data_IF_447458883780
#
_entry.id   IF_447458883780
#
_cell.length_a   1.000
_cell.length_b   1.000
_cell.length_c   1.000
_cell.angle_alpha   90.00
_cell.angle_beta   90.00
_cell.angle_gamma   90.00
#
_symmetry.space_group_name_H-M   'P 1'
#
loop_
_entity.id
_entity.type
_entity.pdbx_description
1 polymer ?
#
# COMPACT_ATOMS: atom_id res chain seq x y z
N UNK A 1 -6.56 12.17 24.17
CA UNK A 1 -6.11 13.32 23.40
C UNK A 1 -6.52 12.93 22.07
N UNK A 2 -6.33 11.28 21.04
CA UNK A 2 -6.70 10.48 20.43
C UNK A 2 -8.03 9.97 20.43
N UNK A 3 -8.95 10.26 21.18
CA UNK A 3 -9.95 9.12 21.40
C UNK A 3 -10.62 9.16 20.11
N UNK A 4 -11.20 10.11 19.45
CA UNK A 4 -11.48 9.48 17.34
C UNK A 4 -10.88 8.97 16.93
N UNK A 5 -9.73 8.60 16.82
CA UNK A 5 -9.33 7.49 16.22
C UNK A 5 -9.10 6.45 16.89
N UNK A 6 -9.48 6.13 18.06
CA UNK A 6 -9.66 4.65 18.75
C UNK A 6 -10.88 4.28 18.25
N UNK A 7 -12.18 5.04 18.56
CA UNK A 7 -13.08 4.76 17.46
C UNK A 7 -13.31 4.77 16.70
N UNK A 8 -12.59 5.34 15.70
CA UNK A 8 -12.35 5.00 14.29
C UNK A 8 -11.58 3.91 13.71
N UNK A 9 -10.75 3.32 14.53
CA UNK A 9 -10.11 2.03 14.20
C UNK A 9 -11.06 0.65 15.21
N UNK A 10 -11.53 0.78 15.70
CA UNK A 10 -12.84 0.01 16.26
C UNK A 10 -13.86 -0.58 15.71
N UNK A 11 -14.28 0.79 14.85
CA UNK A 11 -15.32 0.56 13.92
C UNK A 11 -15.23 0.19 12.49
N UNK A 12 -14.18 0.79 11.93
CA UNK A 12 -13.51 0.12 10.84
C UNK A 12 -13.12 -0.96 10.56
N UNK A 13 -14.23 -1.91 9.79
CA UNK A 13 -13.20 -3.33 10.07
C UNK A 13 -12.99 -3.82 9.02
N UNK A 14 -12.38 -3.16 7.65
CA UNK A 14 -11.71 -3.61 6.55
C UNK A 14 -10.05 -3.59 6.88
N UNK A 15 -9.21 -4.79 6.29
CA UNK A 15 -8.93 -5.28 6.43
C UNK A 15 -7.30 -4.30 5.78
N UNK A 16 -6.28 -4.00 6.71
CA UNK A 16 -5.40 -2.61 5.89
C UNK A 16 -5.49 -1.27 5.56
N UNK A 17 -7.74 -1.49 6.03
CA UNK A 17 -7.97 0.24 5.97
C UNK A 17 -7.08 1.43 6.56
N UNK A 18 -7.34 0.99 7.47
CA UNK A 18 -5.85 1.41 8.66
C UNK A 18 -4.77 0.45 8.84
N UNK A 19 -3.44 0.98 9.49
CA UNK A 19 -2.83 0.33 9.96
C UNK A 19 -1.79 0.48 10.59
N UNK A 20 -1.50 0.29 11.93
CA UNK A 20 -1.06 0.68 12.93
C UNK A 20 0.02 -0.89 13.46
N UNK A 21 1.51 -0.05 13.88
CA UNK A 21 2.74 -0.74 14.10
C UNK A 21 3.41 -0.49 15.59
N UNK A 22 2.81 -1.16 16.48
CA UNK A 22 3.88 -0.69 17.46
C UNK A 22 5.37 -0.85 17.70
N UNK A 23 5.80 -1.66 16.71
CA UNK A 23 7.29 -2.00 16.09
C UNK A 23 8.30 -0.65 16.61
N UNK A 24 8.72 -0.78 17.24
CA UNK A 24 10.10 -0.11 17.77
C UNK A 24 9.30 1.41 18.82
N UNK A 25 8.41 0.95 19.16
CA UNK A 25 7.51 2.52 20.21
C UNK A 25 7.69 1.80 22.17
N UNK A 26 8.66 0.77 22.00
CA UNK A 26 9.29 0.00 23.35
C UNK A 26 10.13 1.53 23.36
N UNK A 27 11.32 2.05 22.88
CA UNK A 27 12.15 3.03 23.16
C UNK A 27 11.79 4.24 23.46
N UNK A 28 12.90 4.27 24.57
CA UNK A 28 12.93 5.99 24.92
C UNK A 28 12.14 6.77 23.80
N UNK A 29 11.63 6.98 23.84
CA UNK A 29 11.02 8.42 22.89
C UNK A 29 12.07 9.91 23.34
N UNK A 30 12.21 10.23 22.57
CA UNK A 30 12.98 11.35 22.82
C UNK A 30 12.15 12.59 23.70
N UNK A 31 12.53 12.81 24.21
CA UNK A 31 11.65 14.00 25.20
C UNK A 31 11.35 15.73 24.80
N UNK A 32 12.28 15.70 23.41
CA UNK A 32 12.44 17.01 23.21
C UNK A 32 11.15 17.21 22.09
N UNK A 33 10.70 15.75 21.30
CA UNK A 33 9.56 15.68 20.52
C UNK A 33 8.05 15.96 21.21
N UNK A 34 7.20 16.77 20.01
CA UNK A 34 6.00 17.56 20.59
C UNK A 34 4.96 16.48 21.25
N UNK A 35 4.56 16.91 22.70
CA UNK A 35 4.16 16.23 23.39
C UNK A 35 2.89 15.37 22.56
N UNK A 36 1.94 16.03 21.95
CA UNK A 36 0.87 15.47 20.85
C UNK A 36 1.45 13.90 20.15
N UNK A 37 2.38 14.49 19.76
CA UNK A 37 3.44 13.04 18.54
C UNK A 37 3.43 12.27 19.80
N UNK A 38 4.44 12.37 21.01
CA UNK A 38 4.98 11.70 21.71
C UNK A 38 3.65 10.89 22.15
N UNK A 39 2.70 11.13 22.91
CA UNK A 39 1.38 10.73 23.01
C UNK A 39 0.77 9.72 21.94
N UNK A 40 0.81 9.93 20.54
CA UNK A 40 0.75 9.13 19.31
C UNK A 40 1.05 8.01 19.37
N UNK A 41 2.52 8.11 19.57
CA UNK A 41 3.35 7.35 19.28
C UNK A 41 3.56 6.04 20.35
N UNK A 42 3.09 6.40 21.69
CA UNK A 42 3.16 5.90 22.84
C UNK A 42 2.18 4.95 22.58
N UNK A 43 1.11 5.66 21.98
CA UNK A 43 -0.52 4.59 21.73
C UNK A 43 -0.58 4.14 20.79
N UNK A 44 -0.09 4.41 19.36
CA UNK A 44 -0.42 3.81 18.34
C UNK A 44 0.94 3.14 17.97
N UNK A 45 2.31 4.13 17.59
CA UNK A 45 3.58 3.58 17.01
C UNK A 45 3.44 4.45 15.91
N UNK A 46 3.99 3.59 14.95
CA UNK A 46 3.76 4.21 13.36
C UNK A 46 2.26 4.13 13.13
N UNK A 47 1.75 4.67 12.05
CA UNK A 47 0.54 4.28 11.66
C UNK A 47 0.64 4.49 10.23
N UNK A 48 -0.45 4.24 9.50
CA UNK A 48 -0.76 4.60 8.16
C UNK A 48 -2.26 4.32 8.28
N UNK A 49 -3.07 5.44 7.44
CA UNK A 49 -4.34 5.47 7.83
C UNK A 49 -5.02 6.15 6.24
N UNK A 50 -6.16 6.04 6.27
CA UNK A 50 -7.16 5.82 5.26
C UNK A 50 -6.67 5.53 3.74
N UNK A 51 -6.51 4.06 3.54
CA UNK A 51 -6.33 3.21 2.71
C UNK A 51 -6.97 4.05 1.04
N UNK A 52 -6.65 4.18 -0.03
CA UNK A 52 -7.57 4.44 -0.92
C UNK A 52 -6.84 3.54 -2.24
N UNK A 53 -7.19 2.75 -2.78
CA UNK A 53 -6.92 2.09 -3.93
C UNK A 53 -4.91 1.23 -2.84
N UNK A 54 -4.15 1.23 -3.86
CA UNK A 54 -3.00 1.12 -3.41
C UNK A 54 -2.07 1.68 -2.31
N UNK A 55 -2.57 3.33 -1.97
CA UNK A 55 -1.79 4.11 -0.94
C UNK A 55 -2.43 4.06 0.18
N UNK A 56 -2.18 4.86 1.48
CA UNK A 56 -2.65 5.65 1.92
C UNK A 56 -2.88 6.94 1.97
N UNK A 57 -3.58 7.54 2.36
CA UNK A 57 -3.60 9.49 2.92
C UNK A 57 -3.10 9.51 3.52
N UNK A 58 -3.25 9.05 4.60
CA UNK A 58 -1.92 9.59 5.72
C UNK A 58 -0.68 8.42 6.46
N UNK A 59 0.34 8.78 6.82
CA UNK A 59 1.46 8.25 7.59
C UNK A 59 1.51 8.65 8.64
N UNK A 60 2.31 8.17 9.56
CA UNK A 60 2.84 8.53 10.93
C UNK A 60 3.86 7.82 10.87
N UNK A 61 5.30 8.28 10.73
CA UNK A 61 6.32 7.63 10.91
C UNK A 61 6.75 7.44 12.39
N UNK A 62 7.45 6.02 12.82
CA UNK A 62 8.58 6.46 14.20
C UNK A 62 9.37 5.21 14.15
N UNK A 63 10.38 5.52 13.85
CA UNK A 63 10.82 6.83 14.15
C UNK A 63 10.97 7.99 13.59
N UNK A 64 10.99 8.80 13.89
CA UNK A 64 11.35 10.16 12.91
C UNK A 64 12.67 9.71 12.55
N UNK A 65 12.49 10.22 11.09
CA UNK A 65 13.84 10.13 10.08
C UNK A 65 14.44 12.10 10.11
N UNK A 66 15.70 11.67 10.32
CA UNK A 66 16.16 12.80 10.06
C UNK A 66 16.93 13.13 8.51
N UNK A 67 16.35 13.96 8.56
CA UNK A 67 16.39 14.82 6.63
C UNK A 67 17.37 16.33 7.01
N UNK A 68 18.03 16.60 6.01
CA UNK A 68 18.10 18.01 5.27
C UNK A 68 17.83 18.45 4.57
N UNK A 69 17.01 19.64 4.68
CA UNK A 69 16.39 20.44 4.07
C UNK A 69 17.12 21.74 3.40
N UNK A 70 16.82 22.33 2.28
CA UNK A 70 17.58 23.69 1.69
C UNK A 70 18.74 23.85 2.85
N UNK A 71 19.44 23.25 3.56
CA UNK A 71 21.10 23.59 4.15
C UNK A 71 20.57 23.02 6.13
N UNK A 72 19.14 23.01 6.22
CA UNK A 72 18.69 22.72 7.92
C UNK A 72 18.23 21.26 8.12
N UNK A 73 18.20 20.84 9.01
CA UNK A 73 17.88 19.69 9.75
C UNK A 73 16.40 20.34 10.20
N UNK A 74 15.77 18.46 9.72
CA UNK A 74 14.49 18.69 9.85
C UNK A 74 13.66 17.13 10.62
N UNK A 75 12.64 16.41 10.84
CA UNK A 75 12.57 15.11 11.38
C UNK A 75 11.55 15.25 10.72
N UNK A 76 11.65 14.61 9.51
CA UNK A 76 10.42 14.07 8.58
C UNK A 76 9.81 12.83 9.74
N UNK A 77 8.15 13.30 9.84
CA UNK A 77 7.20 12.80 10.76
C UNK A 77 6.18 11.76 10.40
N UNK A 78 5.84 11.87 8.80
CA UNK A 78 4.63 11.47 8.01
C UNK A 78 4.65 12.11 7.10
N UNK A 79 3.37 11.95 6.29
CA UNK A 79 2.86 12.45 5.09
C UNK A 79 1.63 12.48 5.20
N UNK A 80 1.08 13.28 4.12
CA UNK A 80 -0.40 13.43 4.07
C UNK A 80 -0.72 13.38 2.00
N UNK A 81 -1.33 12.65 1.67
CA UNK A 81 -1.59 12.64 0.02
C UNK A 81 -0.45 12.64 -0.81
N UNK A 82 0.28 11.97 -0.15
CA UNK A 82 2.06 11.53 -0.70
C UNK A 82 3.43 13.43 -0.21
N UNK A 83 2.61 14.23 0.01
CA UNK A 83 3.45 15.06 0.59
C UNK A 83 3.89 14.83 1.89
N UNK A 84 5.03 14.90 2.36
CA UNK A 84 6.07 14.66 3.51
C UNK A 84 5.50 15.97 4.41
N UNK A 85 5.42 15.62 5.84
CA UNK A 85 5.29 16.48 6.62
C UNK A 85 6.75 16.07 7.95
N UNK A 86 7.02 17.25 8.30
CA UNK A 86 8.51 17.68 9.34
C UNK A 86 8.18 18.48 10.35
N UNK A 87 8.88 18.22 11.46
CA UNK A 87 9.12 19.06 12.22
C UNK A 87 10.67 19.77 12.32
N UNK A 88 10.92 20.96 12.45
CA UNK A 88 12.01 21.97 12.04
C UNK A 88 12.83 21.80 13.42
N UNK A 89 14.09 21.01 13.65
CA UNK A 89 15.15 21.01 14.79
C UNK A 89 14.62 21.70 15.67
N UNK A 90 14.59 23.51 15.26
CA UNK A 90 14.74 24.21 16.23
C UNK A 90 13.51 24.66 16.64
N UNK A 91 12.28 24.12 16.23
CA UNK A 91 11.17 24.15 16.86
C UNK A 91 11.12 23.24 17.64
N UNK A 92 11.77 22.38 18.33
CA UNK A 92 12.20 21.55 19.05
C UNK A 92 12.43 21.99 20.80
N UNK A 93 11.27 21.84 21.66
CA UNK A 93 12.16 21.99 22.78
C UNK A 93 11.09 20.63 23.76
N UNK A 94 11.75 20.52 24.71
CA UNK A 94 10.96 19.78 25.37
C UNK A 94 10.15 20.12 26.65
N UNK A 95 8.81 19.47 26.36
CA UNK A 95 7.79 19.77 27.33
C UNK A 95 6.75 20.99 26.21
N UNK A 96 7.31 21.25 25.07
CA UNK A 96 6.87 22.04 24.09
C UNK A 96 5.70 21.74 23.06
N UNK A 97 4.92 22.37 22.69
CA UNK A 97 4.49 21.43 21.22
C UNK A 97 5.33 22.39 19.82
N UNK A 98 5.57 21.63 18.74
CA UNK A 98 5.96 21.76 17.77
C UNK A 98 5.26 22.17 16.31
N UNK A 99 5.20 23.26 15.26
CA UNK A 99 4.95 23.74 14.16
C UNK A 99 4.65 22.15 13.39
N UNK A 100 3.98 22.09 12.06
CA UNK A 100 4.14 20.91 11.39
C UNK A 100 4.34 21.89 9.83
N UNK A 101 5.45 21.40 9.51
CA UNK A 101 5.82 21.90 7.81
C UNK A 101 5.50 20.54 6.51
N UNK A 102 4.95 21.27 5.56
CA UNK A 102 5.14 20.62 4.24
C UNK A 102 6.33 21.34 3.46
N UNK A 103 6.79 20.22 2.81
CA UNK A 103 7.99 20.52 1.84
C UNK A 103 7.03 21.01 0.48
N UNK A 104 6.84 22.56 0.38
CA UNK A 104 6.27 22.14 -1.29
C UNK A 104 7.44 23.28 -1.97
N UNK A 105 7.82 22.98 -3.54
CA UNK A 105 8.24 23.87 -4.12
C UNK A 105 9.67 24.05 -3.42
N UNK A 106 9.96 23.16 -2.86
CA UNK A 106 11.70 23.05 -2.06
C UNK A 106 11.57 23.89 -0.67
N UNK A 107 10.44 24.53 -0.42
CA UNK A 107 10.54 25.61 1.44
C UNK A 107 9.82 24.87 2.01
N UNK A 108 9.87 24.89 3.49
CA UNK A 108 9.24 24.44 3.95
C UNK A 108 8.09 25.51 4.67
N UNK A 109 6.88 24.81 4.09
CA UNK A 109 5.63 25.73 4.75
C UNK A 109 5.02 25.28 5.94
N UNK A 110 4.51 26.30 6.80
CA UNK A 110 3.62 25.78 8.03
C UNK A 110 2.15 25.33 7.34
N UNK A 111 1.55 24.34 8.13
CA UNK A 111 0.53 24.08 7.93
C UNK A 111 -0.32 23.92 9.11
N UNK A 112 0.31 22.81 9.81
CA UNK A 112 -0.52 23.47 11.18
C UNK A 112 0.48 23.66 12.82
N UNK A 113 -0.17 24.14 13.56
CA UNK A 113 0.33 24.85 14.99
C UNK A 113 0.67 23.58 15.61
N UNK A 114 0.56 22.39 15.45
CA UNK A 114 0.84 21.44 16.31
C UNK A 114 0.38 19.89 15.56
N UNK A 115 0.93 19.10 16.00
CA UNK A 115 1.18 17.46 15.57
C UNK A 115 -0.39 17.28 15.44
N UNK A 116 -1.04 17.20 16.91
CA UNK A 116 -2.46 17.01 16.90
C UNK A 116 -3.17 17.50 15.70
N UNK A 117 -3.38 18.90 15.74
CA UNK A 117 -4.17 19.49 14.53
C UNK A 117 -3.87 19.44 13.14
N UNK A 118 -2.55 19.30 13.04
CA UNK A 118 -2.14 18.79 11.94
C UNK A 118 -3.35 17.09 11.16
N UNK A 119 -2.89 15.92 12.46
CA UNK A 119 -3.59 15.11 12.00
C UNK A 119 -4.55 14.82 11.88
N UNK A 120 -5.91 15.59 13.09
CA UNK A 120 -7.02 15.96 12.79
C UNK A 120 -7.44 16.09 11.49
N UNK A 121 -6.67 17.66 11.20
CA UNK A 121 -7.61 18.01 9.89
C UNK A 121 -7.01 16.84 8.72
N UNK A 122 -5.78 16.42 8.52
CA UNK A 122 -5.60 15.42 7.32
C UNK A 122 -6.62 14.16 7.84
N UNK A 123 -7.18 14.02 9.17
CA UNK A 123 -8.03 12.69 9.32
C UNK A 123 -9.35 13.29 8.54
N UNK A 124 -9.69 14.60 9.09
CA UNK A 124 -11.13 15.32 8.46
C UNK A 124 -11.30 15.13 6.92
N UNK A 125 -10.31 15.86 6.68
CA UNK A 125 -9.88 15.96 4.92
C UNK A 125 -9.92 14.52 4.36
N UNK A 126 -9.03 13.82 4.43
CA UNK A 126 -9.08 12.42 3.77
C UNK A 126 -10.64 10.97 4.51
N UNK A 127 -11.77 11.67 5.30
CA UNK A 127 -12.83 11.33 5.67
C UNK A 127 -13.38 11.46 4.82
N UNK A 128 -13.33 12.50 4.23
CA UNK A 128 -14.44 13.77 3.64
C UNK A 128 -14.44 13.23 1.75
N UNK A 129 -13.20 12.57 1.45
CA UNK A 129 -13.21 12.27 0.53
C UNK A 129 -14.39 10.91 0.20
N UNK A 130 -14.71 9.94 0.91
CA UNK A 130 -15.63 9.03 1.01
C UNK A 130 -17.05 9.40 1.38
N UNK A 131 -17.71 9.37 -0.07
CA UNK A 131 -19.11 9.30 0.25
C UNK A 131 -20.07 8.30 1.22
N UNK A 132 -21.19 8.51 1.94
CA UNK A 132 -22.03 8.35 2.70
C UNK A 132 -21.19 6.80 2.45
N UNK A 133 -22.41 6.24 1.30
CA UNK A 133 -21.88 5.12 1.06
C UNK A 133 -20.76 3.82 0.74
N UNK A 134 -19.87 5.06 0.34
CA UNK A 134 -18.41 3.94 0.61
C UNK A 134 -17.96 4.04 2.57
N UNK A 135 -18.15 5.03 2.99
CA UNK A 135 -17.94 4.91 4.37
C UNK A 135 -18.96 3.89 4.81
N UNK A 136 -19.93 3.60 4.60
CA UNK A 136 -21.01 2.60 5.49
C UNK A 136 -20.46 1.17 4.87
N UNK A 137 -19.65 0.91 3.51
CA UNK A 137 -19.09 -0.30 3.14
C UNK A 137 -18.42 -0.09 3.76
N UNK A 138 -16.90 0.62 3.68
CA UNK A 138 -15.84 0.67 4.45
C UNK A 138 -16.15 0.18 6.15
N UNK A 139 -16.92 0.65 6.57
CA UNK A 139 -17.18 0.24 8.37
C UNK A 139 -17.53 -1.21 7.89
N UNK A 140 -18.61 -1.53 7.02
CA UNK A 140 -19.41 -2.97 7.14
C UNK A 140 -18.17 -4.41 6.52
N UNK A 141 -16.93 -3.92 6.03
CA UNK A 141 -15.67 -4.14 5.65
C UNK A 141 -15.87 -5.04 4.32
N UNK A 142 -14.88 -5.82 3.57
CA UNK A 142 -14.78 -6.23 2.58
C UNK A 142 -15.96 -7.44 2.40
N UNK A 143 -16.93 -7.51 1.22
CA UNK A 143 -18.11 -8.38 1.37
C UNK A 143 -17.21 -9.86 0.92
N UNK A 144 -18.03 -10.23 1.32
CA UNK A 144 -17.65 -12.55 1.07
C UNK A 144 -17.69 -12.55 -0.82
N UNK A 145 -16.72 -13.56 -0.74
CA UNK A 145 -16.63 -14.25 -2.03
C UNK A 145 -18.11 -14.84 -2.34
N UNK A 146 -18.69 -14.45 -3.81
CA UNK A 146 -19.68 -14.83 -4.70
C UNK A 146 -19.19 -16.05 -4.84
N UNK A 147 -20.16 -17.31 -5.13
CA UNK A 147 -20.03 -18.36 -5.70
C UNK A 147 -18.98 -18.70 -7.10
N UNK A 148 -19.37 -17.49 -7.84
CA UNK A 148 -18.53 -17.54 -9.21
C UNK A 148 -16.60 -17.38 -8.55
N UNK A 149 -16.88 -15.38 -7.86
CA UNK A 149 -15.30 -15.50 -7.49
C UNK A 149 -14.74 -16.77 -6.67
N UNK A 150 -15.86 -17.59 -6.10
CA UNK A 150 -14.74 -18.82 -5.10
C UNK A 150 -14.53 -20.26 -6.60
N UNK A 151 -15.02 -20.36 -7.12
CA UNK A 151 -14.86 -20.70 -8.40
C UNK A 151 -13.86 -20.43 -9.16
N UNK A 152 -13.24 -19.27 -9.32
CA UNK A 152 -12.06 -18.41 -10.16
C UNK A 152 -11.09 -18.66 -9.12
N UNK A 153 -10.75 -18.37 -7.58
CA UNK A 153 -9.88 -18.63 -7.04
C UNK A 153 -9.56 -20.41 -6.79
N UNK A 154 -10.72 -21.18 -7.14
CA UNK A 154 -9.91 -22.57 -6.99
C UNK A 154 -9.61 -22.98 -8.57
N UNK A 155 -9.80 -22.26 -9.59
CA UNK A 155 -9.56 -22.86 -11.09
C UNK A 155 -8.11 -22.23 -10.91
N UNK A 156 -7.78 -20.83 -10.22
CA UNK A 156 -6.23 -19.81 -10.03
C UNK A 156 -5.59 -20.99 -9.71
N UNK A 157 -5.46 -21.64 -8.39
CA UNK A 157 -5.24 -22.37 -7.17
C UNK A 157 -4.11 -23.63 -8.51
N UNK A 158 -4.65 -24.08 -9.43
CA UNK A 158 -4.29 -24.78 -10.76
C UNK A 158 -3.52 -24.18 -11.65
N UNK A 159 -3.21 -23.08 -12.23
CA UNK A 159 -2.27 -22.81 -12.73
C UNK A 159 -0.96 -22.64 -12.24
N UNK A 160 0.28 -23.11 -12.95
CA UNK A 160 1.35 -22.81 -12.73
C UNK A 160 2.29 -21.80 -13.85
N UNK A 161 3.16 -21.38 -12.83
CA UNK A 161 3.62 -20.23 -13.50
C UNK A 161 4.89 -20.21 -13.42
N UNK A 162 5.78 -20.29 -14.27
CA UNK A 162 7.29 -20.45 -14.78
C UNK A 162 7.98 -19.00 -15.22
N UNK A 163 9.36 -18.49 -14.75
CA UNK A 163 10.12 -17.90 -15.79
C UNK A 163 10.56 -18.64 -16.49
N UNK A 164 11.37 -18.85 -17.79
CA UNK A 164 11.89 -19.44 -18.55
C UNK A 164 12.67 -18.49 -19.53
N UNK A 165 12.47 -17.66 -19.33
CA UNK A 165 13.85 -16.34 -20.02
C UNK A 165 13.30 -14.87 -20.33
N UNK A 166 13.71 -14.04 -21.29
CA UNK A 166 13.37 -12.83 -21.28
C UNK A 166 13.07 -12.99 -23.27
N UNK A 167 12.11 -11.95 -23.35
CA UNK A 167 11.74 -11.59 -24.53
C UNK A 167 12.61 -11.17 -25.44
N UNK A 168 12.83 -11.57 -26.68
CA UNK A 168 14.26 -11.93 -27.49
C UNK A 168 13.97 -10.37 -28.23
N UNK A 169 12.39 -10.05 -28.76
CA UNK A 169 12.31 -9.04 -29.18
C UNK A 169 11.97 -7.80 -28.76
N UNK A 170 11.35 -7.61 -27.79
CA UNK A 170 11.50 -6.65 -26.82
C UNK A 170 11.98 -6.47 -25.57
N UNK A 171 13.21 -5.39 -25.21
CA UNK A 171 14.06 -5.29 -23.81
C UNK A 171 12.88 -5.28 -23.00
N UNK A 172 13.01 -6.08 -21.71
CA UNK A 172 12.13 -5.81 -20.59
C UNK A 172 10.71 -6.61 -20.59
N UNK A 173 10.78 -7.81 -21.06
CA UNK A 173 9.86 -8.85 -21.51
C UNK A 173 10.40 -9.80 -20.83
N UNK A 174 9.16 -10.64 -19.90
CA UNK A 174 9.15 -11.52 -19.19
C UNK A 174 8.91 -12.75 -20.27
N UNK A 175 9.60 -13.77 -20.09
CA UNK A 175 9.27 -14.98 -21.14
C UNK A 175 8.74 -15.97 -20.27
N UNK A 176 7.14 -16.00 -19.75
CA UNK A 176 6.76 -16.75 -19.09
C UNK A 176 5.83 -18.24 -19.85
N UNK A 177 6.19 -19.58 -18.96
CA UNK A 177 5.59 -20.57 -19.30
C UNK A 177 4.24 -20.31 -18.48
N UNK A 178 3.19 -20.73 -18.86
CA UNK A 178 1.88 -20.84 -18.21
C UNK A 178 1.23 -22.26 -18.18
N UNK A 179 0.72 -22.93 -17.18
CA UNK A 179 0.06 -24.28 -17.74
C UNK A 179 -1.39 -23.91 -17.22
N UNK A 180 -2.48 -24.23 -17.66
CA UNK A 180 -3.15 -24.37 -16.86
C UNK A 180 -4.29 -25.57 -16.46
N UNK A 181 -3.66 -26.13 -15.27
CA UNK A 181 -4.27 -27.29 -14.76
C UNK A 181 -5.60 -27.69 -14.37
N UNK A 182 -7.00 -26.39 -14.30
CA UNK A 182 -7.89 -26.29 -14.27
C UNK A 182 -8.98 -26.97 -15.14
N UNK A 183 -9.82 -27.12 -14.73
CA UNK A 183 -11.26 -27.35 -15.97
C UNK A 183 -11.56 -26.38 -16.33
N UNK A 184 -11.19 -24.97 -16.07
CA UNK A 184 -11.85 -23.69 -16.55
C UNK A 184 -11.08 -22.78 -17.28
N UNK A 185 -11.66 -21.80 -17.79
CA UNK A 185 -11.06 -20.99 -18.64
C UNK A 185 -11.02 -19.59 -17.79
N UNK A 186 -10.19 -19.27 -17.36
CA UNK A 186 -9.57 -17.47 -17.68
C UNK A 186 -8.99 -16.71 -18.28
N UNK A 187 -9.95 -15.50 -18.28
CA UNK A 187 -9.27 -14.53 -19.29
C UNK A 187 -7.81 -13.56 -19.12
N UNK A 188 -7.56 -14.00 -17.50
CA UNK A 188 -6.28 -12.91 -16.69
C UNK A 188 -6.19 -13.66 -16.09
N UNK A 189 -5.22 -13.85 -15.04
CA UNK A 189 -4.20 -14.25 -14.41
C UNK A 189 -3.01 -13.69 -13.49
N UNK A 190 -3.41 -12.95 -12.30
CA UNK A 190 -2.25 -12.13 -11.34
C UNK A 190 -1.27 -12.81 -11.43
N UNK A 191 0.18 -12.57 -11.70
CA UNK A 191 1.16 -13.56 -11.41
C UNK A 191 1.62 -12.51 -10.22
N UNK A 192 3.00 -12.70 -9.49
CA UNK A 192 4.16 -12.22 -8.49
C UNK A 192 5.32 -11.97 -9.59
N UNK A 193 5.70 -10.61 -9.23
CA UNK A 193 6.85 -10.62 -10.03
C UNK A 193 7.92 -9.80 -8.90
N UNK A 194 9.20 -10.40 -8.92
CA UNK A 194 9.60 -9.67 -7.70
C UNK A 194 11.80 -9.35 -8.00
N UNK A 195 12.22 -8.73 -7.71
CA UNK A 195 13.76 -8.56 -7.60
C UNK A 195 13.99 -9.48 -7.13
N UNK A 196 15.24 -10.42 -7.86
CA UNK A 196 15.94 -11.21 -6.74
C UNK A 196 16.61 -11.29 -5.39
N UNK A 197 16.73 -10.07 -5.18
CA UNK A 197 16.81 -9.87 -3.41
C UNK A 197 15.57 -9.38 -2.55
N UNK A 198 14.56 -9.76 -3.45
CA UNK A 198 13.25 -9.42 -2.32
C UNK A 198 12.54 -7.97 -2.11
N UNK A 199 13.20 -7.23 -2.73
CA UNK A 199 12.97 -5.54 -2.18
C UNK A 199 11.94 -4.75 -2.77
N UNK A 200 12.07 -5.24 -4.52
CA UNK A 200 10.73 -4.81 -5.09
C UNK A 200 9.65 -6.15 -5.45
N UNK A 201 8.46 -6.07 -5.34
CA UNK A 201 7.49 -6.95 -5.28
C UNK A 201 6.57 -6.18 -5.97
N UNK A 202 5.95 -6.97 -7.04
CA UNK A 202 4.93 -6.65 -8.03
C UNK A 202 3.68 -7.43 -8.46
N UNK A 203 2.44 -7.06 -8.98
CA UNK A 203 1.37 -8.31 -9.44
C UNK A 203 1.25 -7.59 -10.80
N UNK A 204 1.52 -8.84 -11.27
CA UNK A 204 1.24 -8.43 -12.57
C UNK A 204 0.02 -9.08 -13.62
N UNK A 205 -0.78 -8.02 -14.18
CA UNK A 205 -1.93 -9.10 -15.03
C UNK A 205 -1.25 -9.45 -16.22
N UNK A 206 -1.44 -10.99 -16.39
CA UNK A 206 -1.10 -11.65 -17.83
C UNK A 206 -2.58 -12.06 -18.61
N UNK A 207 -3.33 -11.81 -19.78
CA UNK A 207 -3.40 -12.30 -20.55
C UNK A 207 -3.47 -14.14 -20.91
N UNK A 208 -4.45 -14.71 -19.83
CA UNK A 208 -4.40 -16.13 -20.58
C UNK A 208 -5.74 -16.84 -21.14
N UNK A 209 -6.40 -15.84 -21.90
CA UNK A 209 -7.26 -16.11 -22.67
C UNK A 209 -7.23 -17.23 -23.64
N UNK A 210 -6.28 -17.10 -23.94
CA UNK A 210 -5.68 -18.83 -25.07
C UNK A 210 -5.26 -20.11 -24.56
N UNK A 211 -5.36 -20.41 -22.76
CA UNK A 211 -5.10 -21.22 -22.85
C UNK A 211 -5.65 -21.78 -21.69
N UNK A 212 -6.16 -23.23 -22.52
CA UNK A 212 -7.61 -23.62 -22.47
C UNK A 212 -6.88 -25.16 -21.07
N UNK A 213 -8.17 -25.34 -21.09
CA UNK A 213 -8.26 -26.82 -19.44
C UNK A 213 -6.88 -27.73 -20.03
N UNK A 214 -5.67 -28.32 -19.38
CA UNK A 214 -4.59 -28.96 -19.36
C UNK A 214 -4.27 -28.59 -20.52
N UNK A 215 -3.73 -27.25 -20.83
CA UNK A 215 -2.63 -26.68 -21.80
C UNK A 215 -1.70 -25.92 -21.41
N UNK A 216 -0.53 -26.07 -21.61
CA UNK A 216 0.39 -24.94 -21.59
C UNK A 216 0.95 -24.07 -22.83
N UNK A 217 1.68 -22.48 -22.37
CA UNK A 217 1.85 -21.77 -23.59
C UNK A 217 3.16 -21.05 -22.62
N UNK A 218 3.68 -20.84 -23.47
CA UNK A 218 4.65 -19.44 -23.57
C UNK A 218 4.76 -18.21 -23.93
N UNK A 219 3.98 -17.39 -22.99
CA UNK A 219 3.60 -16.02 -23.25
C UNK A 219 4.77 -15.24 -23.02
N UNK A 220 4.67 -13.82 -24.02
CA UNK A 220 5.61 -12.17 -23.11
C UNK A 220 5.03 -11.99 -22.69
N UNK A 221 4.77 -11.36 -21.61
CA UNK A 221 4.72 -10.54 -20.47
C UNK A 221 5.62 -9.11 -19.85
N UNK A 222 4.55 -7.88 -20.53
CA UNK A 222 5.95 -6.57 -20.30
C UNK A 222 6.01 -6.39 -18.95
N UNK A 223 7.55 -6.23 -18.30
CA UNK A 223 8.13 -6.46 -17.17
C UNK A 223 7.85 -4.92 -16.75
N UNK A 224 7.94 -4.52 -15.51
CA UNK A 224 7.93 -3.87 -14.92
C UNK A 224 9.51 -2.55 -15.19
N UNK A 225 9.35 -0.86 -15.60
CA UNK A 225 10.27 0.12 -15.75
C UNK A 225 11.27 0.06 -14.64
N UNK A 226 10.95 -0.42 -13.88
CA UNK A 226 11.36 -0.16 -12.53
C UNK A 226 12.70 -1.57 -12.24
N UNK A 227 12.29 -2.74 -12.66
CA UNK A 227 12.33 -3.91 -12.81
C UNK A 227 13.37 -4.76 -13.59
N UNK A 228 14.31 -4.87 -13.91
CA UNK A 228 14.93 -5.42 -15.05
C UNK A 228 14.50 -6.99 -15.19
N UNK A 229 14.73 -7.30 -16.05
CA UNK A 229 14.26 -8.70 -17.00
C UNK A 229 15.18 -9.51 -16.13
N UNK A 230 16.24 -9.42 -15.77
CA UNK A 230 17.37 -10.20 -15.52
C UNK A 230 17.21 -10.63 -14.64
N UNK A 231 16.87 -9.68 -13.76
CA UNK A 231 16.77 -9.92 -11.89
C UNK A 231 15.39 -9.95 -11.60
N UNK A 232 14.68 -10.37 -12.27
CA UNK A 232 12.95 -10.84 -12.11
C UNK A 232 13.32 -12.33 -11.65
N UNK A 233 12.00 -12.13 -10.75
CA UNK A 233 11.86 -13.99 -10.53
C UNK A 233 10.02 -13.69 -10.70
N UNK A 234 9.30 -14.38 -10.99
CA UNK A 234 8.30 -14.82 -11.02
C UNK A 234 7.85 -15.68 -10.01
N UNK A 235 6.64 -15.92 -9.61
CA UNK A 235 6.02 -16.61 -8.51
C UNK A 235 4.09 -16.63 -8.53
N UNK A 236 3.62 -17.64 -7.93
CA UNK A 236 2.25 -17.51 -7.97
C UNK A 236 2.26 -16.91 -6.33
N UNK A 237 0.92 -15.22 -6.70
CA UNK A 237 0.09 -15.28 -5.37
C UNK A 237 -0.50 -15.80 -4.39
N UNK A 238 -0.32 -15.98 -3.54
CA UNK A 238 -1.33 -16.77 -2.37
C UNK A 238 -2.66 -16.55 -3.02
N UNK A 239 -3.69 -17.24 -2.72
CA UNK A 239 -5.24 -17.12 -2.68
C UNK A 239 -5.78 -15.85 -2.35
N UNK A 240 -6.43 -14.93 -2.76
CA UNK A 240 -6.99 -13.96 -2.75
C UNK A 240 -7.60 -13.75 -1.28
N UNK A 241 -8.14 -12.87 -0.26
CA UNK A 241 -8.72 -12.76 0.81
C UNK A 241 -10.18 -11.81 0.17
N UNK A 242 -11.06 -11.25 0.50
CA UNK A 242 -12.03 -10.40 0.19
C UNK A 242 -11.90 -9.33 0.28
N UNK A 243 -10.42 -8.75 1.22
CA UNK A 243 -10.20 -7.51 0.95
C UNK A 243 -9.08 -7.13 0.04
N UNK A 244 -8.48 -8.23 -0.72
CA UNK A 244 -7.61 -8.13 -1.66
C UNK A 244 -8.35 -8.48 -2.92
N UNK A 245 -9.43 -8.62 -3.12
CA UNK A 245 -10.31 -8.52 -4.76
C UNK A 245 -10.14 -7.88 -5.76
N UNK A 246 -9.97 -6.84 -5.42
CA UNK A 246 -9.16 -5.35 -6.30
C UNK A 246 -8.00 -6.01 -6.61
N UNK A 247 -6.92 -6.62 -6.54
CA UNK A 247 -5.64 -6.95 -6.51
C UNK A 247 -5.52 -8.02 -7.44
N UNK A 248 -6.60 -8.71 -8.03
CA UNK A 248 -6.59 -9.86 -8.72
C UNK A 248 -7.60 -9.24 -9.65
N UNK A 249 -6.77 -9.64 -10.91
CA UNK A 249 -7.75 -9.27 -12.35
C UNK A 249 -8.76 -9.91 -12.96
N UNK A 250 -8.23 -11.10 -12.47
CA UNK A 250 -9.27 -12.55 -12.65
C UNK A 250 -10.90 -12.47 -12.09
N UNK A 251 -10.51 -11.37 -10.56
CA UNK A 251 -11.67 -11.33 -9.43
C UNK A 251 -12.14 -9.89 -10.15
N UNK A 252 -11.92 -9.09 -11.38
CA UNK A 252 -12.00 -7.74 -12.21
C UNK A 252 -13.93 -8.26 -12.48
N UNK A 253 -14.61 -7.41 -12.69
CA UNK A 253 -15.90 -7.64 -14.27
C UNK A 253 -15.34 -7.08 -14.79
N UNK A 254 -14.62 -6.38 -15.21
CA UNK A 254 -14.19 -5.11 -16.13
C UNK A 254 -13.32 -5.21 -16.98
N UNK A 255 -12.39 -6.92 -16.43
CA UNK A 255 -10.95 -6.82 -17.12
C UNK A 255 -9.84 -5.94 -16.21
N UNK A 256 -8.26 -6.00 -16.35
CA UNK A 256 -7.50 -5.03 -15.46
C UNK A 256 -7.83 -3.61 -16.39
N UNK A 257 -7.57 -2.92 -15.17
CA UNK A 257 -7.49 -1.34 -15.20
C UNK A 257 -6.61 -1.31 -15.49
N UNK A 258 -6.69 -0.53 -17.08
CA UNK A 258 -5.20 -0.21 -17.72
C UNK A 258 -4.22 1.13 -16.85
N UNK A 259 -3.39 0.77 -15.63
CA UNK A 259 -2.75 1.55 -15.39
C UNK A 259 -1.88 2.14 -16.39
#
# INVERSE_FOLDING_TARGET
MYEWLEEELRRVQWPKFHHVSKAGARELIDPTLPASYREFVKKFGAAKLYRRNDHYQIGVLYPPELVRIAGSNALLVGYSIGIDVFFRMEDLAEGQEARIYELIDGNLEEVAFDFRDWLETCATDARDEYSSSDWARIEAGPQPFTRNEKAIIEARACFSVQLIGIGEQTPNTLRVKIRNGSDRFLQWLTIGVRHKDGVVEARLPVDVSSIKPGEERILDVPGYVTLSARDAVVFELPPPTPAERDLYSELATSGPMKR
#
